data_IF_047804369109
#
_entry.id   IF_047804369109
#
_cell.length_a   1.000
_cell.length_b   1.000
_cell.length_c   1.000
_cell.angle_alpha   90.00
_cell.angle_beta   90.00
_cell.angle_gamma   90.00
#
_symmetry.space_group_name_H-M   'P 1'
#
loop_
_entity.id
_entity.type
_entity.pdbx_description
1 polymer ?
#
# COMPACT_ATOMS: atom_id res chain seq x y z
N UNK A 1 6.30 9.43 17.23
CA UNK A 1 4.93 8.55 17.54
C UNK A 1 5.15 7.38 17.09
N UNK A 2 5.06 6.55 17.17
CA UNK A 2 4.79 5.11 16.18
C UNK A 2 3.53 4.70 16.34
N UNK A 3 3.01 3.88 15.13
CA UNK A 3 1.69 3.85 14.54
C UNK A 3 1.64 2.34 15.45
N UNK A 4 0.41 2.27 16.06
CA UNK A 4 0.01 0.94 16.80
C UNK A 4 0.21 -0.02 16.08
N UNK A 5 -0.35 -0.17 14.55
CA UNK A 5 0.09 -1.63 14.31
C UNK A 5 1.18 -1.98 13.60
N UNK A 6 2.07 -1.27 13.79
CA UNK A 6 3.70 -1.00 13.65
C UNK A 6 4.17 -1.27 15.18
N UNK A 7 3.82 -1.02 16.27
CA UNK A 7 4.55 -2.12 17.59
C UNK A 7 3.48 -3.50 17.43
N UNK A 8 2.63 -3.77 16.82
CA UNK A 8 2.01 -5.20 17.22
C UNK A 8 2.72 -5.97 15.97
N UNK A 9 3.45 -5.46 14.80
CA UNK A 9 4.06 -5.94 13.69
C UNK A 9 5.28 -6.38 14.56
N UNK A 10 6.32 -5.09 14.80
CA UNK A 10 7.14 -5.60 15.60
C UNK A 10 7.11 -6.47 16.44
N UNK A 11 6.22 -6.47 17.55
CA UNK A 11 6.56 -7.74 18.53
C UNK A 11 6.05 -9.07 17.74
N UNK A 12 5.67 -9.24 16.41
CA UNK A 12 5.35 -10.43 15.81
C UNK A 12 6.17 -10.71 15.23
N UNK A 13 7.17 -10.07 14.78
CA UNK A 13 8.61 -10.46 14.19
C UNK A 13 9.37 -10.95 15.51
N UNK A 14 9.29 -10.36 16.75
CA UNK A 14 9.90 -10.63 17.68
C UNK A 14 10.15 -12.14 18.38
N UNK A 15 8.21 -12.82 18.20
CA UNK A 15 8.20 -13.88 18.30
C UNK A 15 8.25 -14.84 17.30
N UNK A 16 8.47 -14.35 16.04
CA UNK A 16 8.97 -15.39 14.91
C UNK A 16 10.86 -15.71 15.08
N UNK A 17 10.87 -14.73 15.53
CA UNK A 17 13.00 -14.93 15.53
C UNK A 17 13.13 -15.74 16.41
N UNK A 18 12.15 -16.02 17.42
CA UNK A 18 12.04 -17.07 18.83
C UNK A 18 11.71 -18.63 18.69
N UNK A 19 10.91 -18.89 17.72
CA UNK A 19 9.94 -20.15 17.66
C UNK A 19 10.69 -21.02 16.76
N UNK A 20 11.55 -22.27 17.04
CA UNK A 20 11.37 -23.26 16.14
C UNK A 20 9.81 -23.76 15.99
N UNK A 21 9.54 -24.29 15.16
CA UNK A 21 7.65 -24.58 14.66
C UNK A 21 7.07 -25.32 15.69
N UNK A 22 6.35 -25.18 16.76
CA UNK A 22 5.81 -26.01 17.45
C UNK A 22 4.22 -25.60 17.06
N UNK A 23 3.17 -26.48 16.94
CA UNK A 23 2.02 -26.69 16.48
C UNK A 23 0.93 -25.85 16.40
N UNK A 24 0.18 -25.23 15.39
CA UNK A 24 -0.69 -23.81 15.71
C UNK A 24 -1.63 -24.44 16.72
N UNK A 25 -1.65 -23.11 17.69
CA UNK A 25 -2.85 -23.13 18.49
C UNK A 25 -3.26 -21.72 17.80
N UNK A 26 -4.43 -22.07 17.05
CA UNK A 26 -5.47 -20.67 16.61
C UNK A 26 -5.85 -20.16 18.16
N UNK A 27 -5.58 -19.12 18.50
CA UNK A 27 -6.42 -18.34 19.17
C UNK A 27 -6.25 -16.71 18.50
N UNK A 28 -6.97 -17.19 17.17
CA UNK A 28 -8.11 -15.53 16.46
C UNK A 28 -8.79 -15.00 17.28
N UNK A 29 -8.19 -13.67 18.20
CA UNK A 29 -9.10 -12.90 18.54
C UNK A 29 -9.34 -12.18 17.48
N UNK A 30 -10.41 -12.26 16.75
CA UNK A 30 -10.57 -11.66 15.41
C UNK A 30 -10.73 -10.27 15.59
N UNK A 31 -10.10 -9.29 15.34
CA UNK A 31 -10.23 -7.90 16.19
C UNK A 31 -12.15 -7.41 15.41
N UNK A 32 -12.61 -6.57 15.97
CA UNK A 32 -14.04 -6.23 15.50
C UNK A 32 -14.04 -5.18 14.27
N UNK A 33 -14.42 -5.34 13.17
CA UNK A 33 -14.73 -4.07 11.86
C UNK A 33 -14.70 -2.88 12.73
N UNK A 34 -15.27 -2.85 13.40
CA UNK A 34 -15.20 -1.52 14.14
C UNK A 34 -14.21 -1.17 14.74
N UNK A 35 -13.50 -1.96 15.10
CA UNK A 35 -12.46 -1.32 16.25
C UNK A 35 -11.44 -1.19 15.04
N UNK A 36 -11.08 -2.04 13.40
CA UNK A 36 -9.85 -1.52 12.95
C UNK A 36 -10.39 -0.58 12.56
N UNK A 37 -11.84 -0.08 11.90
CA UNK A 37 -12.60 1.35 11.23
C UNK A 37 -11.72 2.60 12.81
N UNK A 38 -12.00 2.50 13.51
CA UNK A 38 -11.61 3.21 14.64
C UNK A 38 -10.09 3.33 14.63
N UNK A 39 -9.10 2.29 14.60
CA UNK A 39 -7.84 2.42 14.89
C UNK A 39 -7.49 3.17 13.30
N UNK A 40 -7.53 3.05 12.23
CA UNK A 40 -7.63 3.36 11.11
C UNK A 40 -7.91 4.78 11.10
N UNK A 41 -8.96 5.01 11.17
CA UNK A 41 -9.21 6.56 11.37
C UNK A 41 -8.37 7.64 11.89
N UNK A 42 -7.85 6.74 13.39
CA UNK A 42 -6.42 7.23 14.10
C UNK A 42 -5.46 7.55 13.92
N UNK A 43 -4.96 6.59 13.20
CA UNK A 43 -3.81 6.36 12.07
C UNK A 43 -4.02 7.30 10.94
N UNK A 44 -5.02 7.83 9.97
CA UNK A 44 -4.98 8.78 9.21
C UNK A 44 -4.75 10.22 9.67
N UNK A 45 -5.87 10.07 10.89
CA UNK A 45 -4.92 11.21 11.64
C UNK A 45 -3.97 11.95 12.02
N UNK A 46 -3.21 11.05 12.61
CA UNK A 46 -1.72 11.42 13.21
C UNK A 46 -0.77 11.35 11.37
N UNK A 47 -0.92 10.45 10.51
CA UNK A 47 -0.25 10.60 9.57
C UNK A 47 -0.60 11.78 8.94
N UNK A 48 -2.06 12.50 8.86
CA UNK A 48 -2.50 13.72 8.04
C UNK A 48 -1.93 15.00 9.12
N UNK A 49 -1.01 14.61 10.49
CA UNK A 49 -0.62 16.17 11.52
C UNK A 49 -0.10 15.69 10.61
N UNK A 50 1.31 14.84 10.62
CA UNK A 50 2.52 14.83 10.39
C UNK A 50 3.11 15.62 9.24
N UNK A 51 2.02 15.56 8.00
CA UNK A 51 2.24 15.55 6.78
C UNK A 51 2.23 17.06 6.88
N UNK A 52 1.61 18.21 7.58
CA UNK A 52 1.82 19.64 7.84
C UNK A 52 1.08 20.45 6.74
N UNK A 53 0.79 21.52 7.03
CA UNK A 53 -0.09 22.40 5.89
C UNK A 53 0.13 22.50 4.87
N UNK A 54 1.37 21.98 4.54
CA UNK A 54 2.19 22.34 3.22
C UNK A 54 1.95 21.30 2.09
N UNK A 55 1.70 19.63 2.55
CA UNK A 55 2.00 18.77 2.11
C UNK A 55 3.62 17.85 1.34
N UNK A 56 3.47 17.22 0.89
CA UNK A 56 4.99 16.59 0.71
C UNK A 56 5.81 17.20 -0.57
N UNK A 57 6.94 17.88 -0.19
CA UNK A 57 7.60 17.80 -1.28
C UNK A 57 8.13 17.16 -2.44
N UNK A 58 8.42 17.28 -3.64
CA UNK A 58 8.86 16.11 -4.48
C UNK A 58 10.49 15.85 -3.99
N UNK A 59 10.54 16.29 -3.38
CA UNK A 59 12.44 15.94 -3.15
C UNK A 59 12.36 14.61 -1.71
N UNK A 60 11.26 15.19 -1.28
CA UNK A 60 11.18 13.98 -0.03
C UNK A 60 10.86 12.87 -0.67
N UNK A 61 10.66 11.95 -1.86
CA UNK A 61 9.86 11.39 -2.00
C UNK A 61 10.84 10.29 -2.72
N UNK A 62 10.64 9.00 -2.78
CA UNK A 62 12.13 8.09 -2.86
C UNK A 62 10.79 7.34 -4.13
N UNK A 63 10.66 7.96 -5.15
CA UNK A 63 10.67 7.08 -6.40
C UNK A 63 11.17 6.65 -7.48
N UNK A 64 12.18 6.67 -7.32
CA UNK A 64 13.30 5.77 -8.06
C UNK A 64 13.92 4.18 -7.33
N UNK A 65 13.75 3.36 -7.85
CA UNK A 65 14.23 1.94 -7.93
C UNK A 65 15.42 2.01 -7.34
N UNK A 66 16.62 2.42 -8.17
CA UNK A 66 17.61 2.58 -7.79
C UNK A 66 17.92 3.01 -6.37
N UNK A 67 17.31 4.34 -5.68
CA UNK A 67 17.32 5.19 -4.78
C UNK A 67 16.20 3.98 -3.02
N UNK A 68 15.24 3.15 -3.71
CA UNK A 68 14.95 2.48 -3.10
C UNK A 68 15.60 0.77 -2.81
N UNK A 69 16.45 0.81 -3.99
CA UNK A 69 17.55 -0.34 -3.72
C UNK A 69 18.56 0.06 -3.06
N UNK A 70 19.12 1.14 -2.87
CA UNK A 70 19.96 2.04 -2.22
C UNK A 70 19.32 1.93 -0.51
N UNK A 71 18.48 2.47 -0.33
CA UNK A 71 17.35 2.48 1.09
C UNK A 71 17.13 1.17 1.30
N UNK A 72 16.59 -0.01 0.57
CA UNK A 72 16.74 -1.18 0.95
C UNK A 72 18.37 -2.44 1.70
N UNK A 73 19.23 -1.64 1.08
CA UNK A 73 20.75 -2.19 1.09
C UNK A 73 21.07 -1.03 2.67
N UNK A 74 20.76 -0.12 2.53
CA UNK A 74 20.87 0.55 4.10
C UNK A 74 20.19 0.19 5.09
N UNK A 75 18.88 0.13 4.86
CA UNK A 75 18.20 -0.71 6.03
C UNK A 75 18.77 -2.32 6.45
N UNK A 76 19.27 -3.33 4.93
CA UNK A 76 20.01 -4.10 5.75
C UNK A 76 21.13 -4.36 6.58
N UNK A 77 21.76 -3.27 6.47
CA UNK A 77 23.45 -3.09 6.74
C UNK A 77 22.88 -2.48 8.25
N UNK A 78 22.06 -1.66 8.17
CA UNK A 78 22.17 -1.25 9.57
C UNK A 78 21.11 -1.96 10.66
N UNK A 79 20.34 -2.96 9.96
CA UNK A 79 19.59 -3.88 11.08
C UNK A 79 20.86 -4.79 11.03
N UNK A 80 21.87 -5.68 10.49
CA UNK A 80 23.08 -6.06 10.90
C UNK A 80 23.80 -5.36 11.76
N UNK A 81 24.51 -4.17 11.65
CA UNK A 81 25.38 -3.21 12.41
C UNK A 81 24.46 -3.37 13.82
N UNK A 82 23.16 -3.17 13.82
CA UNK A 82 22.68 -2.60 15.14
C UNK A 82 22.77 -4.26 16.12
N UNK A 83 22.12 -5.13 15.36
CA UNK A 83 22.70 -6.67 15.94
C UNK A 83 24.01 -6.90 16.32
N UNK A 84 25.44 -6.44 15.53
CA UNK A 84 26.37 -7.43 16.00
C UNK A 84 26.88 -6.30 17.20
N UNK A 85 26.74 -4.90 17.36
CA UNK A 85 27.18 -3.75 18.25
C UNK A 85 26.35 -4.08 19.40
N UNK A 86 25.17 -4.56 19.40
CA UNK A 86 24.54 -5.19 20.92
C UNK A 86 25.33 -6.20 21.04
N UNK A 87 25.38 -7.50 20.37
CA UNK A 87 25.73 -8.28 20.47
C UNK A 87 27.16 -7.91 20.57
N UNK A 88 28.25 -7.78 20.60
CA UNK A 88 29.42 -7.21 20.88
C UNK A 88 29.33 -6.53 22.40
N UNK A 89 28.50 -5.82 22.35
CA UNK A 89 28.38 -4.90 23.84
C UNK A 89 27.82 -5.72 24.77
N UNK A 90 27.13 -6.29 24.39
CA UNK A 90 26.92 -7.18 25.75
C UNK A 90 27.86 -8.22 26.26
N UNK A 91 28.82 -8.56 25.34
CA UNK A 91 29.94 -9.93 25.32
C UNK A 91 31.07 -8.75 25.62
N UNK A 92 31.19 -7.99 25.82
CA UNK A 92 31.90 -7.03 27.22
C UNK A 92 32.29 -7.28 28.43
N UNK A 93 33.56 -7.36 28.90
CA UNK A 93 33.34 -7.53 30.28
C UNK A 93 33.39 -5.88 30.97
N UNK A 94 32.73 -6.11 32.02
CA UNK A 94 32.56 -4.56 32.91
C UNK A 94 33.45 -4.23 33.50
N UNK A 95 34.02 -3.34 33.93
CA UNK A 95 34.96 -2.92 35.02
C UNK A 95 33.73 -2.38 36.41
N UNK A 96 33.90 -3.78 37.68
CA UNK A 96 33.32 -3.12 38.56
C UNK A 96 34.19 -1.98 39.40
N UNK A 97 33.30 -1.22 39.71
CA UNK A 97 33.44 0.49 40.06
C UNK A 97 34.44 0.17 41.73
N UNK A 98 34.37 -1.05 41.96
CA UNK A 98 34.91 -1.29 43.46
C UNK A 98 36.66 -2.15 43.55
N UNK A 99 37.14 -2.33 42.58
CA UNK A 99 38.40 -2.61 42.66
C UNK A 99 39.70 -2.13 42.11
N UNK A 100 40.48 -2.01 42.49
CA UNK A 100 42.17 -1.12 41.48
C UNK A 100 42.64 -2.47 40.78
N UNK A 101 41.94 -3.72 40.26
CA UNK A 101 42.80 -4.47 39.66
C UNK A 101 42.23 -4.65 38.67
N UNK A 102 43.12 -4.26 37.18
CA UNK A 102 42.56 -4.73 35.88
C UNK A 102 42.41 -6.21 35.32
N UNK A 103 40.98 -6.17 36.05
CA UNK A 103 40.56 -8.00 35.35
C UNK A 103 41.25 -8.21 34.06
N UNK A 104 41.92 -8.37 33.87
CA UNK A 104 41.96 -9.16 32.51
C UNK A 104 41.31 -10.90 32.71
N UNK A 105 40.64 -10.57 31.48
CA UNK A 105 39.70 -12.38 31.24
C UNK A 105 40.69 -12.88 30.68
N UNK A 106 40.43 -14.33 31.05
CA UNK A 106 41.26 -15.48 29.93
C UNK A 106 41.54 -15.53 28.39
N UNK A 107 41.10 -14.37 27.59
CA UNK A 107 40.96 -14.26 26.54
C UNK A 107 42.10 -12.68 26.28
N UNK A 108 42.45 -12.05 26.92
CA UNK A 108 43.20 -11.03 27.00
C UNK A 108 42.61 -9.46 26.71
N UNK A 109 41.18 -10.16 26.77
CA UNK A 109 40.71 -8.02 27.06
C UNK A 109 40.47 -7.70 28.47
N UNK A 110 40.56 -6.33 28.55
CA UNK A 110 40.89 -5.73 29.12
C UNK A 110 39.33 -5.09 30.20
N UNK A 111 38.95 -5.69 31.11
CA UNK A 111 37.43 -4.79 31.39
C UNK A 111 36.65 -3.28 31.17
N UNK A 112 36.28 -3.05 30.20
CA UNK A 112 35.77 -1.65 30.11
C UNK A 112 34.58 -1.12 30.87
N UNK A 113 34.93 0.12 31.07
CA UNK A 113 34.09 1.30 31.59
C UNK A 113 32.78 1.23 31.17
N UNK A 114 31.92 0.76 32.11
CA UNK A 114 30.05 0.75 32.45
C UNK A 114 29.29 1.64 31.23
N UNK A 115 30.41 3.13 31.76
CA UNK A 115 29.63 4.18 30.50
C UNK A 115 30.09 4.15 29.39
N UNK A 116 31.24 3.39 28.73
CA UNK A 116 31.07 2.60 27.23
C UNK A 116 30.49 1.57 26.78
N UNK A 117 30.56 0.85 27.26
CA UNK A 117 29.21 0.00 27.02
C UNK A 117 27.86 -0.07 26.79
N UNK A 118 27.20 0.77 27.71
CA UNK A 118 26.45 1.77 27.53
C UNK A 118 25.90 2.57 26.24
N UNK A 119 27.46 3.75 26.04
CA UNK A 119 26.85 4.09 24.92
C UNK A 119 27.38 2.93 23.61
N UNK A 120 27.88 2.37 23.57
CA UNK A 120 27.61 0.76 22.35
C UNK A 120 26.10 0.64 22.66
N UNK A 121 25.84 -0.02 23.70
CA UNK A 121 24.39 -0.48 23.57
C UNK A 121 23.44 0.38 22.83
N UNK A 122 23.09 2.01 23.66
CA UNK A 122 22.33 2.92 23.19
C UNK A 122 23.11 2.98 21.10
N UNK A 123 23.46 3.47 20.61
CA UNK A 123 24.03 3.69 19.18
C UNK A 123 23.87 2.12 18.71
N UNK A 124 24.01 1.19 19.50
CA UNK A 124 23.19 -0.04 18.19
C UNK A 124 21.71 -0.05 18.43
N UNK A 125 20.59 0.59 19.66
CA UNK A 125 19.60 0.83 19.28
C UNK A 125 19.31 1.88 18.15
N UNK A 126 19.58 3.38 18.67
CA UNK A 126 19.68 4.36 17.34
C UNK A 126 19.65 4.04 15.96
N UNK A 127 21.03 2.58 15.66
CA UNK A 127 20.65 2.01 14.52
C UNK A 127 19.68 1.46 14.14
N UNK A 128 19.16 0.53 14.78
CA UNK A 128 18.03 -0.42 15.36
C UNK A 128 16.46 0.83 14.61
N UNK A 129 16.48 1.63 15.09
CA UNK A 129 15.04 2.56 14.95
C UNK A 129 15.49 3.25 13.51
N UNK A 130 16.88 3.60 13.22
CA UNK A 130 16.99 3.95 11.92
C UNK A 130 16.61 2.93 10.75
N UNK A 131 17.41 1.51 10.84
CA UNK A 131 16.48 0.56 10.01
C UNK A 131 15.12 0.11 9.67
N UNK A 132 14.42 0.34 11.15
CA UNK A 132 12.87 0.31 10.76
C UNK A 132 12.49 1.32 10.13
N UNK A 133 13.00 2.41 11.01
CA UNK A 133 12.39 4.09 9.65
C UNK A 133 12.36 3.57 7.97
N UNK A 134 13.81 3.26 7.72
CA UNK A 134 14.02 2.68 6.33
C UNK A 134 12.89 1.89 5.71
N UNK A 135 12.72 0.69 6.47
CA UNK A 135 11.66 -0.37 6.31
C UNK A 135 10.32 -0.21 6.00
N UNK A 136 10.00 1.03 7.23
CA UNK A 136 8.84 1.60 6.59
C UNK A 136 8.48 2.49 5.61
N UNK A 137 9.66 3.16 5.09
CA UNK A 137 9.36 4.01 4.12
C UNK A 137 9.29 3.35 3.07
N UNK A 138 10.10 1.68 3.41
CA UNK A 138 9.84 1.14 1.78
C UNK A 138 8.43 0.48 1.73
N UNK A 139 8.02 0.17 2.95
CA UNK A 139 6.87 -0.54 2.75
C UNK A 139 5.50 0.85 2.08
N UNK A 140 5.65 1.92 2.85
CA UNK A 140 4.78 2.39 2.19
C UNK A 140 5.15 3.04 0.96
N UNK A 141 5.98 3.15 0.11
CA UNK A 141 6.45 3.37 -1.24
C UNK A 141 5.65 2.02 -2.10
N UNK A 142 5.87 0.93 -1.28
CA UNK A 142 5.37 -0.75 -2.42
C UNK A 142 3.53 -0.38 -2.31
N UNK A 143 3.07 0.25 -1.08
CA UNK A 143 1.52 -0.01 -0.83
C UNK A 143 1.07 0.94 -1.71
N UNK A 144 1.86 2.30 -1.55
CA UNK A 144 0.95 3.34 -2.79
C UNK A 144 1.07 3.10 -3.81
N UNK A 145 1.79 2.77 -4.46
CA UNK A 145 2.58 1.89 -5.66
C UNK A 145 0.95 1.48 -6.55
N UNK A 146 0.16 0.56 -5.66
CA UNK A 146 -0.31 -0.42 -6.00
C UNK A 146 -1.91 0.02 -5.96
N UNK A 147 -2.09 1.24 -4.84
CA UNK A 147 -3.00 1.72 -4.15
C UNK A 147 -4.04 2.53 -5.43
N UNK A 148 -3.69 3.38 -5.93
CA UNK A 148 -4.23 3.75 -7.06
C UNK A 148 -5.35 2.70 -7.85
N UNK A 149 -4.32 1.63 -8.16
CA UNK A 149 -4.96 0.67 -9.43
C UNK A 149 -5.82 -0.22 -8.39
N UNK A 150 -6.07 -0.29 -7.23
CA UNK A 150 -6.57 -1.34 -5.93
C UNK A 150 -7.98 -0.37 -5.75
N UNK A 151 -7.80 0.65 -6.06
CA UNK A 151 -9.30 2.05 -5.43
C UNK A 151 -9.74 1.92 -7.60
N UNK A 152 -9.07 1.82 -8.38
CA UNK A 152 -9.97 2.00 -9.50
C UNK A 152 -10.38 0.42 -10.20
N UNK A 153 -10.14 -0.45 -9.30
CA UNK A 153 -10.73 -1.94 -9.39
C UNK A 153 -11.81 -1.86 -8.60
N UNK A 154 -11.98 -1.52 -7.26
CA UNK A 154 -13.08 -1.64 -6.48
C UNK A 154 -14.05 -0.98 -6.86
N UNK A 155 -13.97 0.98 -7.71
CA UNK A 155 -14.49 1.62 -8.51
C UNK A 155 -15.47 1.12 -9.44
N UNK A 156 -14.63 0.27 -10.76
CA UNK A 156 -15.14 -0.33 -11.76
C UNK A 156 -15.72 -1.49 -11.15
N UNK A 157 -15.47 -2.03 -10.33
CA UNK A 157 -16.33 -3.50 -9.89
C UNK A 157 -17.64 -2.70 -9.34
N UNK A 158 -17.61 -1.87 -8.29
CA UNK A 158 -18.84 -1.38 -7.80
C UNK A 158 -20.09 -1.02 -8.85
N UNK A 159 -19.97 -0.57 -9.92
CA UNK A 159 -20.81 0.13 -10.77
C UNK A 159 -22.07 -1.20 -10.98
N UNK A 160 -21.12 -2.68 -11.03
CA UNK A 160 -22.21 -3.53 -11.35
C UNK A 160 -23.41 -3.80 -10.11
N UNK A 161 -23.28 -2.96 -9.16
CA UNK A 161 -24.24 -2.81 -8.24
C UNK A 161 -25.46 -2.08 -7.89
N UNK A 162 -25.15 -0.95 -9.02
CA UNK A 162 -25.62 -0.01 -9.06
C UNK A 162 -27.42 -0.54 -9.80
N UNK A 163 -28.46 0.55 -9.04
CA UNK A 163 -29.52 0.09 -9.37
C UNK A 163 -29.50 0.80 -10.94
N UNK A 164 -29.37 1.92 -11.02
CA UNK A 164 -29.45 2.85 -11.75
C UNK A 164 -28.57 3.88 -12.01
N UNK A 165 -27.67 4.56 -13.47
CA UNK A 165 -27.13 5.66 -13.51
C UNK A 165 -27.60 7.00 -14.07
N UNK A 166 -27.69 7.81 -13.76
CA UNK A 166 -27.91 9.13 -14.99
C UNK A 166 -26.86 9.95 -14.53
N UNK A 167 -27.06 11.25 -15.19
CA UNK A 167 -26.00 12.03 -15.72
C UNK A 167 -25.67 12.82 -14.63
N UNK A 168 -26.27 13.27 -13.70
CA UNK A 168 -25.64 13.76 -12.68
C UNK A 168 -24.71 12.96 -11.70
N UNK A 169 -25.51 11.44 -12.01
CA UNK A 169 -24.96 10.57 -11.10
C UNK A 169 -23.20 10.10 -11.39
N UNK A 170 -22.97 10.21 -12.84
CA UNK A 170 -22.09 9.99 -13.46
C UNK A 170 -21.01 11.64 -12.83
N UNK A 171 -22.07 12.59 -13.61
CA UNK A 171 -21.00 13.83 -12.56
C UNK A 171 -20.29 13.90 -11.46
N UNK A 172 -20.99 13.13 -10.58
CA UNK A 172 -20.75 13.32 -8.94
C UNK A 172 -19.25 11.54 -9.01
N UNK A 173 -19.79 10.59 -9.74
CA UNK A 173 -18.88 9.76 -9.25
C UNK A 173 -17.47 10.17 -10.05
N UNK A 174 -17.09 10.92 -11.38
CA UNK A 174 -16.05 11.67 -11.85
C UNK A 174 -15.42 12.64 -11.07
N UNK A 175 -16.57 13.37 -10.14
CA UNK A 175 -15.76 14.24 -9.65
C UNK A 175 -15.33 13.76 -8.07
N UNK A 176 -15.64 12.71 -7.65
CA UNK A 176 -15.05 11.71 -6.45
C UNK A 176 -14.18 11.14 -6.80
N UNK A 177 -13.72 10.77 -8.12
CA UNK A 177 -12.65 9.64 -8.51
C UNK A 177 -11.24 10.79 -8.88
N UNK A 178 -11.81 12.23 -9.21
CA UNK A 178 -10.87 13.37 -9.59
C UNK A 178 -10.50 13.83 -8.05
N UNK A 179 -11.22 13.63 -6.66
CA UNK A 179 -10.84 13.85 -5.33
C UNK A 179 -10.10 13.06 -5.05
N UNK A 180 -10.19 11.63 -4.94
CA UNK A 180 -9.54 10.87 -4.91
C UNK A 180 -8.25 10.98 -5.10
N UNK A 181 -7.86 11.11 -6.60
CA UNK A 181 -7.03 10.61 -7.40
C UNK A 181 -6.02 12.30 -7.04
N UNK A 182 -6.62 13.33 -6.41
CA UNK A 182 -5.77 14.42 -6.12
C UNK A 182 -5.30 14.34 -4.55
N UNK A 183 -6.06 13.75 -3.91
CA UNK A 183 -5.81 13.13 -2.43
C UNK A 183 -4.14 12.28 -2.34
N UNK A 184 -4.63 11.45 -3.17
CA UNK A 184 -3.60 10.20 -3.46
C UNK A 184 -2.18 10.21 -4.39
N UNK A 185 -3.00 11.75 -5.44
CA UNK A 185 -1.24 12.65 -6.09
C UNK A 185 -0.73 13.37 -4.80
N UNK A 186 -1.25 13.92 -4.07
CA UNK A 186 -0.87 14.29 -3.04
C UNK A 186 -0.13 14.02 -1.90
N UNK A 187 -0.22 12.49 -2.03
CA UNK A 187 0.64 11.54 -0.89
C UNK A 187 1.38 10.66 -1.62
N UNK A 188 1.63 10.53 -2.65
CA UNK A 188 2.25 9.72 -3.52
C UNK A 188 3.09 10.67 -4.22
N UNK A 189 2.92 12.06 -4.18
CA UNK A 189 3.59 12.70 -5.57
C UNK A 189 3.25 12.31 -7.29
N UNK A 190 3.11 11.37 -7.04
CA UNK A 190 2.51 10.51 -8.53
C UNK A 190 1.50 10.85 -8.96
N UNK A 191 1.50 10.78 -10.17
CA UNK A 191 0.29 11.15 -11.19
C UNK A 191 -0.41 9.28 -11.00
N UNK A 192 -1.41 9.18 -10.59
CA UNK A 192 -2.45 8.14 -10.53
C UNK A 192 -2.99 7.57 -11.50
N UNK A 193 -2.39 7.40 -12.57
CA UNK A 193 -3.22 6.67 -14.04
C UNK A 193 -4.27 5.71 -14.19
N UNK A 194 -3.71 4.71 -13.11
CA UNK A 194 -5.19 4.16 -12.65
C UNK A 194 -6.47 4.97 -12.05
N UNK A 195 -6.44 5.99 -11.57
CA UNK A 195 -7.73 6.94 -11.76
C UNK A 195 -8.25 7.56 -12.71
N UNK A 196 -7.53 7.86 -13.88
CA UNK A 196 -8.04 8.36 -15.12
C UNK A 196 -8.85 6.63 -15.80
N UNK A 197 -8.31 5.55 -15.70
CA UNK A 197 -8.81 4.68 -15.95
C UNK A 197 -10.14 4.27 -15.49
N UNK A 198 -10.75 4.27 -14.33
CA UNK A 198 -11.84 4.23 -13.39
C UNK A 198 -12.67 5.37 -14.02
N UNK A 199 -12.19 6.72 -14.50
CA UNK A 199 -12.68 7.59 -15.08
C UNK A 199 -13.48 7.24 -15.72
N UNK A 200 -12.47 7.32 -16.95
CA UNK A 200 -13.19 6.73 -17.91
C UNK A 200 -14.23 5.80 -18.50
N UNK A 201 -14.31 4.77 -17.29
CA UNK A 201 -15.13 3.80 -17.57
C UNK A 201 -16.36 4.34 -16.88
N UNK A 202 -16.61 5.35 -16.33
CA UNK A 202 -17.75 6.01 -15.57
C UNK A 202 -18.40 7.11 -16.83
N UNK A 203 -17.14 7.51 -17.91
CA UNK A 203 -17.49 8.38 -18.60
C UNK A 203 -18.05 7.43 -20.00
N UNK A 204 -17.93 6.55 -19.85
CA UNK A 204 -18.99 5.59 -20.80
C UNK A 204 -20.15 5.23 -20.98
N UNK A 205 -20.74 5.72 -19.72
CA UNK A 205 -22.24 5.95 -19.20
C UNK A 205 -22.99 7.19 -20.10
N UNK A 206 -21.38 8.04 -20.48
CA UNK A 206 -22.41 9.08 -21.11
C UNK A 206 -22.92 8.70 -22.73
N UNK A 207 -22.33 7.25 -23.29
CA UNK A 207 -22.45 6.95 -24.66
C UNK A 207 -23.60 5.73 -24.57
N UNK A 208 -24.35 5.60 -25.58
CA UNK A 208 -25.01 4.45 -26.02
C UNK A 208 -24.33 3.74 -26.34
N UNK A 209 -24.95 2.65 -26.13
CA UNK A 209 -24.17 0.48 -26.77
C UNK A 209 -23.76 0.40 -27.94
N UNK A 210 -24.09 1.51 -28.91
CA UNK A 210 -23.67 1.43 -30.01
C UNK A 210 -22.73 2.40 -30.42
N UNK A 211 -22.20 3.21 -29.21
CA UNK A 211 -21.19 4.50 -29.97
C UNK A 211 -19.82 3.89 -28.82
N UNK A 212 -20.09 2.79 -28.13
CA UNK A 212 -19.30 2.14 -27.22
C UNK A 212 -18.70 1.06 -28.20
N UNK A 213 -19.84 -0.10 -28.86
CA UNK A 213 -18.84 -0.75 -29.90
C UNK A 213 -18.26 -0.42 -30.83
N UNK A 214 -19.26 0.68 -31.39
CA UNK A 214 -18.50 1.33 -32.51
C UNK A 214 -16.93 1.93 -32.17
N UNK A 215 -16.59 2.74 -30.58
CA UNK A 215 -15.26 3.03 -30.17
C UNK A 215 -14.29 1.63 -29.99
N UNK A 216 -14.65 0.49 -29.18
CA UNK A 216 -13.48 -0.80 -29.52
C UNK A 216 -13.63 -1.42 -30.86
N UNK A 217 -14.24 -1.04 -31.63
CA UNK A 217 -13.59 -1.52 -33.15
C UNK A 217 -12.55 -0.69 -33.83
N UNK A 218 -13.07 1.06 -33.40
CA UNK A 218 -12.33 1.52 -34.22
C UNK A 218 -10.80 1.95 -32.57
N UNK A 219 -10.81 1.84 -31.67
CA UNK A 219 -9.52 2.25 -30.90
C UNK A 219 -9.03 0.84 -29.87
N UNK A 220 -9.71 -0.12 -30.39
CA UNK A 220 -9.43 -1.33 -29.43
C UNK A 220 -9.83 -1.22 -28.36
N UNK A 221 -10.07 -2.34 -27.06
CA UNK A 221 -10.75 -2.70 -26.53
C UNK A 221 -9.89 -1.88 -24.77
N UNK A 222 -10.34 -0.69 -24.37
CA UNK A 222 -9.96 0.04 -23.10
C UNK A 222 -10.26 -0.95 -21.49
N UNK A 223 -10.98 -1.71 -21.76
CA UNK A 223 -11.65 -2.59 -20.59
C UNK A 223 -11.96 -4.17 -20.77
N UNK A 224 -12.19 -4.88 -20.01
CA UNK A 224 -12.13 -6.05 -20.16
C UNK A 224 -13.75 -6.38 -20.83
N UNK A 225 -14.00 -7.42 -21.06
CA UNK A 225 -15.51 -8.14 -21.62
C UNK A 225 -16.61 -8.09 -20.51
N UNK A 226 -15.72 -8.79 -19.39
CA UNK A 226 -16.73 -8.41 -18.24
C UNK A 226 -17.61 -7.24 -17.93
N UNK A 227 -16.30 -6.64 -17.50
CA UNK A 227 -16.52 -5.09 -17.48
C UNK A 227 -16.72 -3.94 -18.55
N UNK A 228 -17.32 -4.25 -19.73
CA UNK A 228 -18.36 -3.58 -20.89
C UNK A 228 -19.84 -4.17 -20.54
N UNK A 229 -19.75 -5.65 -20.22
CA UNK A 229 -21.23 -6.37 -19.74
C UNK A 229 -21.82 -6.09 -18.84
N UNK A 230 -20.77 -6.23 -17.68
CA UNK A 230 -21.36 -5.20 -16.47
C UNK A 230 -21.75 -3.42 -16.97
N UNK A 231 -21.62 -2.69 -17.73
CA UNK A 231 -21.49 -1.80 -18.08
C UNK A 231 -22.60 -1.57 -18.88
N UNK A 232 -23.28 -2.56 -20.16
CA UNK A 232 -24.33 -2.77 -20.79
C UNK A 232 -25.06 -3.12 -20.13
N UNK A 233 -25.19 -4.02 -18.94
CA UNK A 233 -26.09 -4.34 -18.05
C UNK A 233 -26.66 -3.18 -17.25
N UNK A 234 -25.74 -2.14 -16.80
CA UNK A 234 -26.10 -0.92 -16.15
C UNK A 234 -26.90 0.20 -17.29
N UNK A 235 -26.39 0.45 -18.58
CA UNK A 235 -26.84 0.99 -19.36
C UNK A 235 -28.54 0.91 -19.23
N UNK A 236 -28.90 -0.52 -19.83
CA UNK A 236 -29.63 -1.17 -20.16
C UNK A 236 -30.78 -0.69 -18.52
N UNK A 237 -30.96 -1.52 -17.69
CA UNK A 237 -31.10 -1.06 -16.20
C UNK A 237 -31.45 0.73 -16.30
N UNK A 238 -31.02 1.19 -16.67
CA UNK A 238 -30.77 3.15 -16.41
C UNK A 238 -31.96 3.99 -17.28
N UNK A 239 -32.00 2.95 -18.54
CA UNK A 239 -33.27 3.02 -19.48
C UNK A 239 -34.40 3.42 -18.72
N UNK A 240 -35.33 4.62 -19.68
CA UNK A 240 -36.44 4.77 -18.86
C UNK A 240 -37.78 3.78 -19.77
N UNK A 241 -37.12 3.51 -20.57
CA UNK A 241 -38.16 1.47 -20.93
C UNK A 241 -37.19 0.91 -21.20
N UNK A 242 -36.56 0.30 -21.09
CA UNK A 242 -36.08 -0.82 -21.36
C UNK A 242 -35.71 -2.34 -22.77
N UNK A 243 -35.07 -2.31 -23.49
CA UNK A 243 -35.90 -3.36 -24.12
C UNK A 243 -35.09 -4.03 -24.40
N UNK A 244 -35.56 -5.59 -23.24
CA UNK A 244 -34.93 -6.93 -23.30
C UNK A 244 -34.27 -7.14 -24.35
N UNK A 245 -34.98 -7.09 -25.71
CA UNK A 245 -34.29 -7.91 -26.98
C UNK A 245 -33.08 -7.17 -27.04
N UNK A 246 -32.93 -5.64 -27.18
CA UNK A 246 -31.60 -5.50 -27.15
C UNK A 246 -30.28 -5.40 -26.90
N UNK A 247 -30.23 -5.70 -25.58
CA UNK A 247 -29.59 -6.34 -24.44
C UNK A 247 -28.76 -7.42 -24.92
N UNK A 248 -29.28 -8.24 -25.15
CA UNK A 248 -28.80 -9.49 -26.00
C UNK A 248 -28.19 -9.16 -27.03
N UNK A 249 -28.41 -8.36 -27.91
CA UNK A 249 -28.14 -7.91 -29.25
C UNK A 249 -26.60 -7.22 -28.61
N UNK A 250 -26.53 -6.65 -28.33
CA UNK A 250 -25.64 -5.30 -27.87
C UNK A 250 -24.39 -6.36 -27.21
N UNK A 251 -25.02 -7.39 -26.38
CA UNK A 251 -23.94 -8.00 -25.53
C UNK A 251 -23.06 -9.38 -26.53
N UNK A 252 -23.79 -9.76 -27.32
CA UNK A 252 -23.78 -10.59 -28.63
C UNK A 252 -22.33 -10.06 -29.69
N UNK A 253 -22.83 -9.19 -30.09
CA UNK A 253 -22.10 -7.56 -30.69
C UNK A 253 -20.93 -7.67 -30.01
N UNK A 254 -20.67 -7.37 -28.59
CA UNK A 254 -19.17 -7.33 -27.93
C UNK A 254 -18.33 -8.21 -28.05
N UNK A 255 -19.28 -9.70 -27.77
CA UNK A 255 -18.36 -10.91 -27.86
C UNK A 255 -18.01 -10.88 -29.05
N UNK A 256 -18.57 -10.92 -30.44
CA UNK A 256 -17.93 -11.08 -31.69
C UNK A 256 -16.85 -10.30 -31.78
N UNK A 257 -17.14 -8.87 -31.64
CA UNK A 257 -16.07 -7.59 -32.02
C UNK A 257 -14.75 -7.97 -31.11
N UNK A 258 -14.74 -8.56 -29.43
CA UNK A 258 -13.73 -8.88 -28.63
C UNK A 258 -13.05 -10.20 -29.21
N UNK A 259 -13.64 -11.09 -29.95
CA UNK A 259 -13.50 -12.41 -29.93
C UNK A 259 -12.97 -12.57 -31.54
N UNK A 260 -12.97 -11.42 -32.46
CA UNK A 260 -12.40 -10.80 -33.65
C UNK A 260 -11.29 -10.18 -33.10
N UNK A 261 -10.80 -9.30 -32.39
CA UNK A 261 -9.97 -8.89 -31.83
C UNK A 261 -9.12 -9.42 -31.10
N UNK A 262 -9.08 -10.37 -30.37
CA UNK A 262 -8.60 -11.43 -30.13
C UNK A 262 -7.50 -12.23 -30.65
N UNK A 263 -7.97 -12.43 -31.44
CA UNK A 263 -7.48 -13.27 -32.79
C UNK A 263 -6.18 -12.26 -33.72
N UNK A 264 -6.39 -11.33 -33.37
CA UNK A 264 -5.19 -10.56 -34.25
C UNK A 264 -4.01 -9.83 -33.46
N UNK A 265 -3.78 -10.15 -31.91
CA UNK A 265 -2.56 -9.97 -31.69
C UNK A 265 -1.47 -11.26 -31.74
#
# INVERSE_FOLDING_TARGET
>A
RSLPNWTDLQAQKILHQRRRPLRREETTEEESPEDIRQRNMREAEILASNLGEGGINAHEILSDVGQLKGLAQLQESMEWFSSSILMFASELPRSIASSPSILVTSEGIPAMPESTVNSLLQLGQEFEELANTCLLVLHLEYVFEGLGHLIAKILISSAQYLDKIDEPGIQKMCRNIFALQQTLTNITMAREIALDHARHYFELFYLTPEEILSGVMEKGAEFSELEYMNAFQLLHRSQVDPDYGAINVHLGRLSDILGEVGVTV
#
